data_IF_327134886630
#
_entry.id   IF_327134886630
#
_cell.length_a   1.000
_cell.length_b   1.000
_cell.length_c   1.000
_cell.angle_alpha   90.00
_cell.angle_beta   90.00
_cell.angle_gamma   90.00
#
_symmetry.space_group_name_H-M   'P 1'
#
loop_
_entity.id
_entity.type
_entity.pdbx_description
1 polymer ?
#
# COMPACT_ATOMS: atom_id res chain seq x y z
N UNK A 1 11.14 -14.44 4.46
CA UNK A 1 9.96 -14.29 3.87
C UNK A 1 8.53 -14.42 4.65
N UNK A 2 8.64 -14.98 5.99
CA UNK A 2 7.58 -15.17 7.09
C UNK A 2 6.63 -14.01 7.01
N UNK A 3 6.62 -13.15 7.53
CA UNK A 3 6.10 -11.53 7.67
C UNK A 3 5.57 -11.13 5.97
N UNK A 4 5.92 -11.69 4.86
CA UNK A 4 5.22 -11.25 3.85
C UNK A 4 3.90 -12.73 3.60
N UNK A 5 4.58 -13.93 4.17
CA UNK A 5 3.39 -15.37 3.76
C UNK A 5 2.83 -15.06 5.20
N UNK A 6 2.65 -14.14 6.21
CA UNK A 6 2.10 -14.65 7.04
C UNK A 6 0.06 -13.89 6.62
N UNK A 7 0.22 -13.42 5.78
CA UNK A 7 -0.84 -12.84 5.10
C UNK A 7 -1.70 -13.42 3.88
N UNK A 8 -0.83 -14.91 3.44
CA UNK A 8 -1.43 -15.55 2.18
C UNK A 8 -3.10 -15.90 2.70
N UNK A 9 -3.80 -16.33 3.53
CA UNK A 9 -4.59 -17.01 4.09
C UNK A 9 -5.57 -15.87 3.57
N UNK A 10 -5.46 -14.66 3.99
CA UNK A 10 -6.41 -13.59 3.78
C UNK A 10 -6.27 -12.63 2.41
N UNK A 11 -5.53 -12.98 1.44
CA UNK A 11 -5.31 -12.93 0.04
C UNK A 11 -6.32 -12.89 -0.94
N UNK A 12 -7.13 -14.06 -0.82
CA UNK A 12 -8.45 -14.47 -1.81
C UNK A 12 -9.67 -14.91 -0.75
N UNK A 13 -10.63 -14.37 -1.34
CA UNK A 13 -12.21 -14.72 -0.85
C UNK A 13 -12.63 -14.83 -1.92
N UNK A 14 -14.33 -15.80 -1.75
CA UNK A 14 -15.15 -16.06 -2.96
C UNK A 14 -15.42 -15.05 -4.17
N UNK A 15 -14.86 -13.40 -3.80
CA UNK A 15 -14.94 -13.04 -5.01
C UNK A 15 -14.04 -12.16 -5.46
N UNK A 16 -12.28 -13.09 -5.04
CA UNK A 16 -11.44 -12.83 -5.51
C UNK A 16 -10.39 -12.39 -4.54
N UNK A 17 -8.96 -11.02 -5.35
CA UNK A 17 -7.85 -10.48 -4.55
C UNK A 17 -9.07 -9.71 -3.38
N UNK A 18 -8.40 -9.50 -2.12
CA UNK A 18 -8.80 -8.63 -1.34
C UNK A 18 -7.52 -8.01 -1.02
N UNK A 19 -8.83 -6.46 -0.90
CA UNK A 19 -7.43 -5.19 -0.74
C UNK A 19 -7.04 -4.77 0.95
N UNK A 20 -5.84 -4.40 0.64
CA UNK A 20 -4.79 -4.81 1.99
C UNK A 20 -5.80 -4.28 3.52
N UNK A 21 -6.78 -3.30 3.24
CA UNK A 21 -7.60 -2.41 3.84
C UNK A 21 -8.63 -3.29 4.30
N UNK A 22 -9.22 -4.24 3.46
CA UNK A 22 -10.05 -5.24 3.76
C UNK A 22 -10.02 -6.67 4.19
N UNK A 23 -8.79 -6.82 4.17
CA UNK A 23 -8.47 -8.22 4.05
C UNK A 23 -8.59 -8.18 6.33
N UNK A 24 -9.19 -9.00 6.52
CA UNK A 24 -9.60 -9.78 7.82
C UNK A 24 -8.09 -10.24 8.38
N UNK A 25 -7.57 -9.54 9.79
CA UNK A 25 -6.04 -9.62 10.04
C UNK A 25 -6.40 -10.60 10.73
N UNK A 26 -7.61 -11.43 11.31
CA UNK A 26 -7.66 -12.35 12.41
C UNK A 26 -7.32 -13.58 11.39
N UNK A 27 -6.67 -13.90 10.37
CA UNK A 27 -6.79 -14.40 9.05
C UNK A 27 -5.06 -14.83 9.51
N UNK A 28 -4.86 -13.91 9.98
CA UNK A 28 -2.86 -13.50 9.63
C UNK A 28 -2.39 -14.98 10.25
N UNK A 29 -0.84 -15.71 9.65
CA UNK A 29 -0.38 -16.55 10.99
C UNK A 29 0.56 -16.32 11.91
N UNK A 30 -0.44 -15.78 12.82
CA UNK A 30 0.23 -15.38 14.20
C UNK A 30 1.61 -15.92 14.34
N UNK A 31 1.72 -16.98 14.55
CA UNK A 31 3.24 -17.92 14.40
C UNK A 31 4.01 -17.22 13.71
N UNK A 32 3.50 -17.35 12.68
CA UNK A 32 4.87 -16.64 11.66
C UNK A 32 5.38 -15.07 11.73
N UNK A 33 4.32 -14.67 12.44
CA UNK A 33 4.30 -13.24 12.60
C UNK A 33 5.02 -13.19 13.82
N UNK A 34 4.74 -13.90 15.46
CA UNK A 34 5.77 -13.73 15.83
C UNK A 34 7.66 -14.43 15.82
N UNK A 35 7.52 -15.07 15.03
CA UNK A 35 8.94 -15.65 14.51
C UNK A 35 9.61 -14.96 13.54
N UNK A 36 8.66 -14.21 12.84
CA UNK A 36 9.64 -13.17 11.81
C UNK A 36 10.07 -11.76 13.26
N UNK A 37 9.08 -11.42 13.56
CA UNK A 37 9.43 -10.73 14.67
C UNK A 37 10.93 -10.52 15.91
N UNK A 38 10.81 -11.46 15.80
CA UNK A 38 12.04 -12.31 17.08
C UNK A 38 13.29 -12.36 16.21
N UNK A 39 13.14 -12.77 14.56
CA UNK A 39 14.38 -13.01 14.06
C UNK A 39 14.74 -11.52 14.24
N UNK A 40 13.70 -10.55 13.16
CA UNK A 40 14.17 -9.00 12.78
C UNK A 40 14.71 -7.84 14.22
N UNK A 41 14.28 -8.30 15.51
CA UNK A 41 14.34 -7.97 16.94
C UNK A 41 16.01 -8.03 17.16
N UNK A 42 16.46 -9.78 16.88
CA UNK A 42 18.02 -9.98 16.88
C UNK A 42 18.57 -9.14 15.41
N UNK A 43 18.15 -8.92 14.51
CA UNK A 43 18.80 -8.17 13.64
C UNK A 43 19.00 -6.69 13.72
N UNK A 44 18.26 -6.06 14.78
CA UNK A 44 18.36 -4.89 14.80
C UNK A 44 19.49 -4.59 16.13
N UNK A 45 19.37 -5.54 16.90
CA UNK A 45 20.38 -5.41 18.15
C UNK A 45 22.01 -5.33 17.27
N UNK A 46 22.32 -5.48 15.85
CA UNK A 46 23.73 -5.68 15.46
C UNK A 46 23.79 -4.16 15.13
N UNK A 47 23.24 -2.99 15.01
CA UNK A 47 22.94 -1.25 15.30
C UNK A 47 23.98 -0.51 13.88
N UNK A 48 23.41 -1.57 12.81
CA UNK A 48 23.98 -1.24 11.46
C UNK A 48 22.61 -2.02 10.43
N UNK A 49 21.36 -1.54 10.70
CA UNK A 49 20.60 -1.26 9.59
C UNK A 49 21.03 -1.62 8.07
N UNK A 50 20.71 -2.09 7.61
CA UNK A 50 20.82 -2.15 5.88
C UNK A 50 19.48 -1.97 5.21
N UNK A 51 19.17 -2.07 4.11
CA UNK A 51 18.28 -1.88 3.66
C UNK A 51 16.95 -2.65 3.42
N UNK A 52 17.25 -4.32 4.13
CA UNK A 52 16.62 -5.36 4.22
C UNK A 52 16.04 -4.95 5.15
N UNK A 53 16.60 -4.29 6.17
CA UNK A 53 16.33 -4.28 7.91
C UNK A 53 15.18 -3.46 7.78
N UNK A 54 14.99 -2.20 7.52
CA UNK A 54 14.46 -0.90 7.20
C UNK A 54 12.85 -1.61 6.08
N UNK A 55 12.99 -2.59 5.26
CA UNK A 55 11.90 -3.41 4.93
C UNK A 55 11.23 -3.85 5.92
N UNK A 56 11.94 -4.63 6.26
CA UNK A 56 11.27 -6.12 7.35
C UNK A 56 10.53 -5.54 8.18
N UNK A 57 11.11 -3.78 8.80
CA UNK A 57 10.74 -3.14 10.03
C UNK A 57 9.10 -2.94 9.86
N UNK A 58 9.05 -1.93 8.16
CA UNK A 58 8.07 -1.40 7.66
C UNK A 58 7.45 -3.06 7.42
N UNK A 59 7.12 -3.91 7.27
CA UNK A 59 6.32 -5.37 7.31
C UNK A 59 5.83 -5.38 8.03
N UNK A 60 6.97 -5.75 9.64
CA UNK A 60 7.01 -6.07 10.56
C UNK A 60 5.47 -4.36 11.47
N UNK A 61 5.49 -3.42 11.04
CA UNK A 61 4.59 -2.66 11.90
C UNK A 61 3.08 -2.96 10.98
N UNK A 62 3.03 -3.69 9.71
CA UNK A 62 1.84 -4.15 9.14
C UNK A 62 1.42 -5.10 10.05
N UNK A 63 2.48 -6.00 10.17
CA UNK A 63 1.74 -7.58 10.71
C UNK A 63 1.45 -7.19 11.97
N UNK A 64 2.02 -5.82 13.06
CA UNK A 64 1.63 -5.93 14.41
C UNK A 64 -0.03 -5.23 14.36
N UNK A 65 -0.05 -4.32 13.92
CA UNK A 65 -1.25 -3.90 14.03
C UNK A 65 -2.35 -5.04 13.81
N UNK A 66 -3.55 -4.40 14.76
CA UNK A 66 -4.49 -5.39 14.94
C UNK A 66 -6.06 -4.95 13.66
N UNK A 67 -5.83 -3.54 13.11
CA UNK A 67 -6.40 -3.33 12.21
C UNK A 67 -5.73 -2.16 11.20
N UNK A 68 -6.22 -2.01 9.80
CA UNK A 68 -5.76 -1.47 9.24
C UNK A 68 -5.64 0.40 9.85
N UNK A 69 -6.36 0.86 10.50
CA UNK A 69 -6.79 1.99 10.85
C UNK A 69 -5.62 2.35 11.70
N UNK A 70 -5.55 1.03 12.84
CA UNK A 70 -4.42 1.20 14.54
C UNK A 70 -2.90 1.02 13.64
N UNK A 71 -2.62 0.62 12.03
CA UNK A 71 -1.72 0.85 11.49
C UNK A 71 -0.18 2.07 11.99
N UNK A 72 0.87 1.65 12.74
CA UNK A 72 1.57 2.83 12.78
C UNK A 72 2.32 3.43 11.73
N UNK A 73 1.65 4.23 11.46
CA UNK A 73 1.39 4.63 9.78
C UNK A 73 2.61 6.21 9.64
N UNK A 74 2.32 7.17 11.02
CA UNK A 74 4.34 7.79 10.73
C UNK A 74 5.03 7.47 11.02
N UNK A 75 5.08 5.77 11.53
CA UNK A 75 6.44 5.03 11.72
C UNK A 75 7.14 4.30 10.15
N UNK A 76 6.07 4.26 10.02
CA UNK A 76 6.20 3.64 8.13
C UNK A 76 6.72 4.71 7.11
N UNK A 77 5.89 5.86 7.00
CA UNK A 77 6.22 6.61 6.67
C UNK A 77 7.74 7.41 7.04
N UNK A 78 8.07 7.79 8.23
CA UNK A 78 9.49 7.79 8.31
C UNK A 78 10.43 7.06 7.90
N UNK A 79 10.42 5.19 8.15
CA UNK A 79 10.74 4.38 7.90
C UNK A 79 11.15 4.18 6.26
N UNK A 80 10.26 4.79 5.42
CA UNK A 80 10.26 4.87 3.78
C UNK A 80 11.29 6.32 3.86
N UNK A 81 11.05 7.20 4.78
CA UNK A 81 12.08 8.19 4.33
C UNK A 81 13.80 7.71 4.84
N UNK A 82 14.20 7.22 5.61
CA UNK A 82 14.70 6.22 5.83
C UNK A 82 15.31 5.09 4.60
N UNK A 83 14.74 4.58 4.57
CA UNK A 83 15.14 3.52 3.12
C UNK A 83 15.52 4.43 1.68
N UNK A 84 14.21 5.04 1.72
CA UNK A 84 14.60 6.50 0.50
C UNK A 84 15.98 7.20 0.28
N UNK A 85 16.72 6.99 1.41
CA UNK A 85 18.24 7.40 1.54
C UNK A 85 19.30 6.91 1.42
N UNK A 86 18.65 5.06 1.94
CA UNK A 86 19.59 4.15 1.67
C UNK A 86 19.84 3.39 0.12
N UNK A 87 18.30 3.74 0.23
CA UNK A 87 18.07 2.98 -1.57
C UNK A 87 17.17 3.79 -2.34
N UNK A 88 17.10 4.35 -3.08
CA UNK A 88 16.32 5.66 -3.92
C UNK A 88 15.57 4.94 -4.53
N UNK A 89 14.31 4.93 -5.25
CA UNK A 89 14.00 4.34 -6.05
C UNK A 89 12.16 5.14 -5.94
N UNK A 90 11.76 5.47 -7.11
CA UNK A 90 10.52 6.00 -7.14
C UNK A 90 9.15 4.95 -6.91
N UNK A 91 9.30 3.24 -6.50
CA UNK A 91 8.80 3.01 -5.70
C UNK A 91 9.13 2.93 -4.11
N UNK A 92 9.91 3.06 -3.83
CA UNK A 92 9.87 3.68 -2.13
C UNK A 92 9.18 5.39 -1.70
N UNK A 93 9.71 6.02 -2.84
CA UNK A 93 8.40 7.22 -2.99
C UNK A 93 7.70 7.43 -3.21
N UNK A 94 6.95 6.48 -3.84
CA UNK A 94 5.06 5.91 -3.97
C UNK A 94 4.72 5.71 -2.43
N UNK A 95 5.16 4.58 -2.23
CA UNK A 95 5.13 3.94 -0.83
C UNK A 95 4.75 4.78 0.24
N UNK A 96 6.30 5.91 -0.13
CA UNK A 96 6.37 7.14 1.43
C UNK A 96 5.61 7.87 1.20
N UNK A 97 4.39 7.98 -0.22
CA UNK A 97 3.84 8.98 -0.33
C UNK A 97 2.38 8.48 0.20
N UNK A 98 1.84 7.29 0.02
CA UNK A 98 1.02 6.34 0.76
C UNK A 98 1.02 6.05 2.28
N UNK A 99 2.05 6.42 2.80
CA UNK A 99 1.84 6.01 4.34
C UNK A 99 2.21 7.70 4.61
N UNK A 100 2.33 8.17 4.25
CA UNK A 100 2.01 9.81 4.55
C UNK A 100 0.41 10.40 4.41
N UNK A 101 -0.06 9.13 3.70
CA UNK A 101 -1.46 9.86 3.06
C UNK A 101 -2.26 9.23 3.94
N UNK A 102 -1.83 8.02 4.80
CA UNK A 102 -2.61 7.50 5.87
C UNK A 102 -2.25 8.10 7.17
N UNK A 103 -0.99 8.81 7.45
CA UNK A 103 -0.90 9.32 8.62
C UNK A 103 -1.19 10.74 9.03
N UNK A 104 -1.11 11.49 7.57
CA UNK A 104 -1.47 13.20 7.56
C UNK A 104 -2.69 13.60 6.96
N UNK A 105 -3.30 12.12 6.06
CA UNK A 105 -4.30 12.84 5.32
C UNK A 105 -4.08 12.54 3.99
N UNK A 106 -5.00 12.18 3.28
CA UNK A 106 -5.24 12.18 1.54
C UNK A 106 -4.47 13.19 0.56
N UNK A 107 -4.88 14.45 0.88
CA UNK A 107 -3.95 15.32 0.09
C UNK A 107 -3.16 15.77 0.52
N UNK A 108 -2.01 14.84 1.39
CA UNK A 108 -0.57 15.15 1.91
C UNK A 108 -0.01 13.76 0.92
N UNK A 109 -0.39 13.14 0.72
CA UNK A 109 -0.28 11.64 -0.53
C UNK A 109 -0.31 12.22 -1.55
N UNK A 110 -1.80 13.10 -2.13
CA UNK A 110 -1.40 13.60 -3.20
C UNK A 110 -0.20 14.50 -4.12
N UNK A 111 -0.09 15.25 -3.52
CA UNK A 111 0.79 16.45 -3.26
C UNK A 111 2.51 15.56 -3.35
N UNK A 112 2.39 14.52 -2.74
CA UNK A 112 3.79 13.68 -3.33
C UNK A 112 3.64 12.66 -4.24
N UNK A 113 2.48 12.22 -4.80
CA UNK A 113 2.03 11.43 -6.02
C UNK A 113 2.20 12.11 -7.27
N UNK A 114 2.26 13.47 -6.79
CA UNK A 114 2.04 14.41 -7.83
C UNK A 114 3.17 14.66 -8.88
N UNK A 115 4.35 14.56 -8.50
CA UNK A 115 5.70 14.39 -9.67
C UNK A 115 6.01 12.79 -10.03
N UNK A 116 5.53 12.20 -9.35
CA UNK A 116 5.51 10.48 -9.80
C UNK A 116 4.68 10.22 -10.77
N UNK A 117 3.45 10.74 -11.46
CA UNK A 117 2.66 10.68 -12.44
C UNK A 117 3.33 10.96 -13.39
N UNK A 118 4.23 11.82 -13.63
CA UNK A 118 5.02 12.44 -14.46
C UNK A 118 6.19 11.59 -15.24
N UNK A 119 6.66 10.92 -13.62
CA UNK A 119 7.69 10.33 -13.82
C UNK A 119 7.38 8.70 -15.34
N UNK A 120 8.18 8.87 -16.20
CA UNK A 120 8.06 7.80 -16.91
C UNK A 120 8.73 6.77 -17.23
N UNK A 121 8.91 6.55 -15.98
CA UNK A 121 9.53 5.33 -15.43
C UNK A 121 8.49 4.03 -14.89
N UNK A 122 7.31 5.32 -14.28
CA UNK A 122 6.47 4.71 -13.12
C UNK A 122 4.61 4.63 -14.58
N UNK A 123 5.11 5.39 -15.58
CA UNK A 123 3.69 5.45 -16.48
C UNK A 123 2.75 3.98 -16.92
N UNK A 124 3.76 3.05 -16.90
CA UNK A 124 2.87 1.80 -16.80
C UNK A 124 3.00 1.11 -15.43
N UNK A 125 2.96 1.98 -14.34
CA UNK A 125 2.83 1.10 -13.02
C UNK A 125 1.53 1.17 -12.76
N UNK A 126 0.64 0.07 -12.75
CA UNK A 126 -0.45 -0.39 -12.45
C UNK A 126 -0.33 0.19 -10.53
N UNK A 127 0.53 -0.02 -9.80
CA UNK A 127 0.34 0.20 -8.20
C UNK A 127 0.36 1.69 -8.67
N UNK A 128 1.08 2.20 -9.33
CA UNK A 128 0.96 3.97 -9.00
C UNK A 128 -0.38 4.84 -8.91
N UNK A 129 -0.93 4.03 -10.44
CA UNK A 129 -2.61 4.63 -10.80
C UNK A 129 -3.44 4.32 -9.96
N UNK A 130 -3.45 2.81 -9.07
CA UNK A 130 -4.25 2.54 -8.20
C UNK A 130 -3.82 3.04 -6.52
N UNK A 131 -2.71 3.51 -5.94
CA UNK A 131 -2.55 4.41 -5.38
C UNK A 131 -3.26 5.73 -5.41
N UNK A 132 -3.52 6.26 -6.28
CA UNK A 132 -3.47 7.63 -6.64
C UNK A 132 -5.34 7.80 -6.98
N UNK A 133 -5.81 6.28 -7.22
CA UNK A 133 -7.37 6.73 -7.63
C UNK A 133 -7.70 6.28 -6.33
N UNK A 134 -7.42 5.26 -5.00
CA UNK A 134 -7.66 5.64 -3.88
C UNK A 134 -7.42 6.68 -2.96
N UNK A 135 -6.22 7.46 -2.97
CA UNK A 135 -6.17 8.64 -2.66
C UNK A 135 -7.11 9.47 -3.24
N UNK A 136 -7.38 10.01 -3.97
CA UNK A 136 -8.15 11.07 -4.98
C UNK A 136 -9.83 10.16 -4.29
N UNK A 137 -10.31 9.04 -4.55
CA UNK A 137 -11.47 8.65 -3.48
C UNK A 137 -11.54 8.97 -2.17
N UNK A 138 -10.39 8.91 -1.40
CA UNK A 138 -10.49 9.25 -0.15
C UNK A 138 -10.91 10.29 0.29
N UNK A 139 -10.01 11.37 -0.72
CA UNK A 139 -10.11 13.26 -0.82
C UNK A 139 -11.42 13.37 -1.41
N UNK A 140 -12.16 12.27 -1.65
CA UNK A 140 -13.89 12.68 -1.70
C UNK A 140 -13.78 13.29 -3.71
N UNK A 141 -12.66 13.10 -4.45
CA UNK A 141 -12.75 13.29 -5.68
C UNK A 141 -13.01 11.79 -6.11
N UNK A 142 -14.70 11.69 -6.30
CA UNK A 142 -14.94 10.42 -6.75
C UNK A 142 -14.54 10.20 -8.08
N UNK A 143 -14.51 11.48 -9.50
CA UNK A 143 -14.61 11.86 -10.77
C UNK A 143 -12.98 11.30 -10.80
N UNK A 144 -12.33 11.61 -10.28
CA UNK A 144 -10.72 11.65 -10.25
C UNK A 144 -10.39 9.95 -10.71
N UNK A 145 -10.79 10.02 -9.25
CA UNK A 145 -10.72 8.43 -8.42
C UNK A 145 -11.06 7.30 -9.68
N UNK A 146 -11.85 7.77 -10.27
CA UNK A 146 -12.83 6.42 -11.28
C UNK A 146 -11.91 6.64 -13.03
N UNK A 147 -11.20 7.88 -13.10
CA UNK A 147 -10.33 7.42 -14.05
C UNK A 147 -9.04 7.24 -13.79
N UNK A 148 -8.41 7.75 -12.69
CA UNK A 148 -7.11 7.06 -11.67
C UNK A 148 -7.54 5.35 -12.25
N UNK A 149 -8.88 4.75 -11.35
CA UNK A 149 -8.64 3.47 -11.76
C UNK A 149 -8.90 3.03 -12.66
N UNK A 150 -9.63 3.59 -14.07
CA UNK A 150 -9.47 2.93 -15.55
C UNK A 150 -8.08 3.11 -15.97
N UNK A 151 -7.10 3.76 -15.40
CA UNK A 151 -5.19 3.92 -15.38
C UNK A 151 -4.66 2.79 -14.90
N UNK A 152 -5.08 2.30 -14.05
CA UNK A 152 -4.99 1.31 -13.05
C UNK A 152 -5.18 0.22 -13.65
N UNK A 153 -6.46 -0.21 -14.51
CA UNK A 153 -6.59 -1.46 -15.13
C UNK A 153 -5.94 -1.74 -16.50
N UNK A 154 -6.18 -0.44 -16.94
CA UNK A 154 -5.30 -0.38 -18.32
C UNK A 154 -3.75 -1.12 -17.94
N UNK A 155 -3.03 -0.45 -16.91
CA UNK A 155 -1.52 -0.70 -16.82
C UNK A 155 -1.56 -2.40 -16.09
N UNK A 156 -2.64 -2.47 -15.63
CA UNK A 156 -2.53 -4.49 -14.80
C UNK A 156 -2.35 -5.11 -15.97
N UNK A 157 -1.31 -6.06 -15.18
CA UNK A 157 -0.84 -7.46 -15.72
C UNK A 157 -1.79 -8.75 -15.79
N UNK A 158 -2.96 -8.68 -15.19
CA UNK A 158 -3.52 -10.36 -15.29
C UNK A 158 -5.23 -9.77 -14.89
N UNK A 159 -5.56 -10.25 -16.29
CA UNK A 159 -7.66 -10.03 -16.16
C UNK A 159 -8.05 -9.63 -14.46
N UNK A 160 -7.87 -10.38 -13.95
CA UNK A 160 -8.70 -10.71 -11.96
C UNK A 160 -7.98 -9.26 -11.77
N UNK A 161 -7.00 -8.92 -12.02
CA UNK A 161 -6.31 -7.37 -11.26
C UNK A 161 -7.05 -6.29 -11.95
N UNK A 162 -7.51 -6.49 -13.55
CA UNK A 162 -8.30 -5.18 -14.44
C UNK A 162 -9.58 -5.29 -13.71
N UNK A 163 -10.53 -6.43 -13.93
CA UNK A 163 -12.01 -6.77 -13.55
C UNK A 163 -12.12 -5.77 -12.12
N UNK A 164 -10.76 -6.24 -11.00
CA UNK A 164 -11.11 -5.68 -9.58
C UNK A 164 -11.20 -3.86 -9.79
N UNK A 165 -9.89 -3.65 -10.54
CA UNK A 165 -10.00 -2.17 -10.66
C UNK A 165 -11.19 -1.66 -11.67
N UNK A 166 -11.21 -2.43 -12.15
CA UNK A 166 -13.11 -1.93 -13.11
C UNK A 166 -14.10 -1.41 -12.28
N UNK A 167 -14.27 -2.55 -11.01
CA UNK A 167 -15.31 -2.25 -10.63
C UNK A 167 -15.10 -1.63 -9.22
N UNK A 168 -14.27 -0.57 -8.93
CA UNK A 168 -13.54 -0.10 -8.39
C UNK A 168 -13.84 1.20 -8.90
N UNK A 169 -13.77 1.22 -10.29
CA UNK A 169 -13.73 2.96 -10.92
C UNK A 169 -15.91 3.11 -10.80
N UNK A 170 -16.24 2.06 -11.55
CA UNK A 170 -17.93 1.86 -11.10
C UNK A 170 -18.44 2.47 -10.28
N UNK A 171 -17.94 1.50 -8.91
CA UNK A 171 -18.46 2.16 -8.00
C UNK A 171 -18.29 3.96 -7.24
N UNK A 172 -17.25 4.29 -7.92
CA UNK A 172 -16.88 5.42 -7.78
C UNK A 172 -17.79 6.52 -8.64
N UNK A 173 -18.23 6.33 -10.41
CA UNK A 173 -19.13 6.54 -10.60
C UNK A 173 -20.71 6.91 -10.56
N UNK A 174 -20.97 5.70 -9.46
CA UNK A 174 -22.16 5.69 -8.90
C UNK A 174 -22.19 6.41 -7.79
N UNK A 175 -21.42 6.56 -6.64
CA UNK A 175 -21.36 7.45 -5.93
C UNK A 175 -21.49 9.21 -5.90
N UNK A 176 -21.03 9.58 -7.33
CA UNK A 176 -21.18 10.73 -7.69
C UNK A 176 -22.46 10.80 -8.79
N UNK A 177 -23.78 9.96 -8.08
CA UNK A 177 -24.56 9.98 -9.38
C UNK A 177 -25.53 10.31 -7.85
N UNK A 178 -25.33 9.65 -6.35
CA UNK A 178 -26.48 10.05 -5.60
C UNK A 178 -25.66 10.93 -4.12
N UNK A 179 -25.87 12.69 -4.17
CA UNK A 179 -25.09 13.65 -3.35
C UNK A 179 -25.92 13.54 -2.74
#
# INVERSE_FOLDING_TARGET
MLLHHARTPARIDGAGIVALDAQDRGRWDRTRIDEGLAILDAAFARRAPGPYQVQAAIVALHARAPSFEATDWPQIARLYGVLGAMAPSPVVELNRAVAIAMADGPASGLALLRPLLGDAALAGYAPLHAAHADLLRRNGDARGAADAYRRAAAASGTSAQREALLRRAAACDDSNLNP
#
